data_IF_296672233445
#
_entry.id   IF_296672233445
#
_cell.length_a   1.000
_cell.length_b   1.000
_cell.length_c   1.000
_cell.angle_alpha   90.00
_cell.angle_beta   90.00
_cell.angle_gamma   90.00
#
_symmetry.space_group_name_H-M   'P 1'
#
loop_
_entity.id
_entity.type
_entity.pdbx_description
1 polymer ?
#
# COMPACT_ATOMS: atom_id res chain seq x y z
N UNK A 1 17.74 -14.31 15.24
CA UNK A 1 16.50 -14.04 14.49
C UNK A 1 17.04 -13.04 13.38
N UNK A 2 16.52 -13.42 12.43
CA UNK A 2 16.66 -12.80 11.20
C UNK A 2 16.12 -11.60 10.54
N UNK A 3 16.41 -10.92 9.79
CA UNK A 3 15.38 -9.91 8.79
C UNK A 3 15.50 -10.22 7.16
N UNK A 4 14.39 -10.55 6.49
CA UNK A 4 14.76 -10.68 5.24
C UNK A 4 13.98 -9.50 4.65
N UNK A 5 14.31 -9.05 3.41
CA UNK A 5 13.83 -8.02 3.12
C UNK A 5 13.81 -8.27 1.69
N UNK A 6 12.43 -8.48 0.65
CA UNK A 6 12.30 -8.87 -0.68
C UNK A 6 11.54 -7.81 -1.56
N UNK A 7 12.00 -8.14 -2.47
CA UNK A 7 11.07 -6.82 -3.57
C UNK A 7 10.16 -7.76 -4.61
N UNK A 8 8.84 -7.59 -4.07
CA UNK A 8 7.88 -8.28 -4.74
C UNK A 8 6.93 -7.63 -5.23
N UNK A 9 5.63 -8.20 -6.43
CA UNK A 9 5.08 -7.33 -6.78
C UNK A 9 3.63 -8.74 -6.87
N UNK A 10 4.11 -9.45 -6.73
CA UNK A 10 2.60 -10.99 -6.19
C UNK A 10 1.72 -10.76 -4.89
N UNK A 11 0.55 -10.42 -5.10
CA UNK A 11 -0.02 -9.99 -3.47
C UNK A 11 -0.43 -10.88 -2.96
N UNK A 12 -0.06 -12.30 -3.49
CA UNK A 12 0.03 -13.59 -2.12
C UNK A 12 0.93 -13.36 -0.91
N UNK A 13 2.07 -12.71 -1.97
CA UNK A 13 3.31 -12.61 -0.87
C UNK A 13 3.34 -11.68 0.01
N UNK A 14 2.74 -10.22 -0.82
CA UNK A 14 2.67 -8.71 -0.06
C UNK A 14 1.65 -8.84 0.57
N UNK A 15 0.55 -9.26 0.92
CA UNK A 15 -0.94 -9.35 1.72
C UNK A 15 -0.49 -10.27 3.06
N UNK A 16 0.80 -11.12 3.17
CA UNK A 16 0.91 -11.68 4.74
C UNK A 16 2.89 -11.42 5.20
N UNK A 17 2.77 -10.10 4.81
CA UNK A 17 4.10 -9.08 4.83
C UNK A 17 3.73 -8.85 6.19
N UNK A 18 4.94 -8.64 6.70
CA UNK A 18 5.32 -8.08 8.44
C UNK A 18 4.81 -6.59 8.09
N UNK A 19 5.47 -6.05 7.14
CA UNK A 19 6.02 -4.66 6.70
C UNK A 19 5.95 -4.91 5.28
N UNK A 20 5.70 -3.56 4.72
CA UNK A 20 5.72 -3.07 2.98
C UNK A 20 6.16 -1.44 3.03
N UNK A 21 7.29 -1.30 2.55
CA UNK A 21 7.72 0.12 2.10
C UNK A 21 7.13 -0.10 0.62
N UNK A 22 6.10 0.64 -0.02
CA UNK A 22 5.86 1.37 -1.34
C UNK A 22 6.68 2.38 -1.68
N UNK A 23 7.42 1.79 -3.49
CA UNK A 23 8.04 3.03 -4.10
C UNK A 23 7.60 3.24 -5.16
N UNK A 24 7.24 5.08 -5.28
CA UNK A 24 6.55 5.44 -6.76
C UNK A 24 7.05 6.48 -6.56
N UNK A 25 5.55 7.29 -6.98
CA UNK A 25 4.22 6.60 -7.72
C UNK A 25 4.91 6.11 -9.14
N UNK A 26 5.91 6.49 -9.58
CA UNK A 26 6.21 6.17 -10.95
C UNK A 26 7.38 5.23 -11.06
N UNK A 27 7.83 5.04 -12.33
CA UNK A 27 8.67 4.35 -12.34
C UNK A 27 10.40 5.77 -12.75
N UNK A 28 11.38 4.76 -13.02
CA UNK A 28 12.65 5.94 -13.23
C UNK A 28 12.59 7.52 -12.69
N UNK A 29 12.41 8.45 -13.37
CA UNK A 29 12.35 10.04 -13.26
C UNK A 29 11.27 10.08 -12.17
N UNK A 30 10.72 9.45 -12.55
CA UNK A 30 9.17 10.08 -11.53
C UNK A 30 8.76 9.35 -10.33
N UNK A 31 10.03 8.32 -9.96
CA UNK A 31 10.06 7.24 -9.26
C UNK A 31 10.87 7.72 -8.13
N UNK A 32 11.16 6.40 -7.18
CA UNK A 32 12.14 6.72 -6.12
C UNK A 32 11.41 7.48 -4.69
N UNK A 33 10.31 7.89 -4.41
CA UNK A 33 10.07 8.06 -3.24
C UNK A 33 9.75 7.26 -2.56
N UNK A 34 9.31 7.54 -1.38
CA UNK A 34 8.58 5.97 -0.24
C UNK A 34 7.13 7.00 -0.28
N UNK A 35 5.89 6.09 -0.88
CA UNK A 35 4.78 6.73 -0.91
C UNK A 35 3.96 6.54 0.79
N UNK A 36 4.29 5.09 0.72
CA UNK A 36 4.09 5.00 2.56
C UNK A 36 4.66 3.66 2.47
N UNK A 37 4.50 3.28 4.28
CA UNK A 37 5.26 2.18 4.98
C UNK A 37 4.55 2.18 5.91
N UNK A 38 4.47 0.66 5.69
CA UNK A 38 3.35 -0.01 6.94
C UNK A 38 2.74 -1.84 6.82
N UNK A 39 2.05 -1.90 8.16
CA UNK A 39 1.27 -2.94 7.54
C UNK A 39 0.64 -3.19 6.07
N UNK A 40 0.43 -4.05 5.83
CA UNK A 40 -0.53 -4.76 4.91
C UNK A 40 -1.92 -3.67 5.00
N UNK A 41 -2.36 -3.73 6.26
CA UNK A 41 -4.07 -3.17 6.16
C UNK A 41 -3.89 -1.43 6.40
N UNK A 42 -2.55 -1.17 6.65
CA UNK A 42 -1.90 0.76 6.89
C UNK A 42 -1.36 0.92 5.39
N UNK A 43 -1.12 0.44 4.38
CA UNK A 43 -0.61 0.28 3.15
C UNK A 43 -2.03 0.58 2.36
N UNK A 44 -3.28 -0.83 2.77
CA UNK A 44 -4.27 -0.65 1.59
C UNK A 44 -5.04 1.11 2.19
N UNK A 45 -4.90 1.51 3.71
CA UNK A 45 -5.66 2.60 3.52
C UNK A 45 -4.75 4.33 2.85
N UNK A 46 -3.82 3.78 2.18
CA UNK A 46 -3.25 4.87 1.84
C UNK A 46 -3.49 5.20 0.49
N UNK A 47 -4.71 6.28 0.18
CA UNK A 47 -5.00 6.57 -1.29
C UNK A 47 -3.88 6.92 -2.50
N UNK A 48 -2.71 6.92 -2.23
CA UNK A 48 -1.28 7.53 -3.27
C UNK A 48 -0.93 6.20 -3.41
N UNK A 49 -1.10 5.31 -2.80
CA UNK A 49 -0.25 3.82 -3.13
C UNK A 49 -1.17 3.02 -4.11
N UNK A 50 -0.72 2.82 -5.35
CA UNK A 50 -1.30 1.83 -6.33
C UNK A 50 -1.01 0.44 -5.52
N UNK A 51 -0.09 -0.13 -4.86
CA UNK A 51 -0.10 -1.45 -4.21
C UNK A 51 -1.31 -1.41 -3.25
N UNK A 52 -1.98 -0.19 -2.21
CA UNK A 52 -2.59 -0.22 -1.44
C UNK A 52 -3.91 -0.45 -2.22
N UNK A 53 -4.29 0.00 -3.34
CA UNK A 53 -5.60 -0.19 -3.93
C UNK A 53 -5.70 -1.41 -4.10
N UNK A 54 -4.78 -2.49 -4.72
CA UNK A 54 -4.95 -3.83 -4.90
C UNK A 54 -5.12 -4.57 -3.36
N UNK A 55 -4.22 -4.69 -2.47
CA UNK A 55 -4.23 -4.81 -1.16
C UNK A 55 -5.81 -4.42 -0.44
N UNK A 56 -6.32 -3.45 -0.74
CA UNK A 56 -7.68 -3.37 -0.42
C UNK A 56 -8.29 -4.45 -0.76
N UNK A 57 -8.38 -4.66 -1.75
CA UNK A 57 -9.49 -5.64 -2.35
C UNK A 57 -8.98 -7.32 -2.52
N UNK A 58 -7.78 -7.48 -1.69
CA UNK A 58 -7.21 -8.82 -1.44
C UNK A 58 -7.77 -9.27 0.28
N UNK A 59 -7.40 -8.01 0.69
CA UNK A 59 -7.86 -7.97 2.42
C UNK A 59 -9.04 -7.85 2.48
N UNK A 60 -9.67 -7.97 1.35
CA UNK A 60 -11.56 -7.62 1.52
C UNK A 60 -12.18 -6.98 2.49
N UNK A 61 -11.19 -5.36 2.60
CA UNK A 61 -11.31 -4.19 3.34
C UNK A 61 -12.46 -3.53 2.76
N UNK A 62 -13.99 -3.33 3.83
CA UNK A 62 -14.85 -2.43 3.10
C UNK A 62 -14.71 -0.87 2.80
N UNK A 63 -14.80 -0.11 1.78
CA UNK A 63 -14.07 0.78 2.13
C UNK A 63 -14.77 2.15 3.11
N UNK A 64 -13.87 2.80 4.21
CA UNK A 64 -14.51 3.61 4.56
C UNK A 64 -15.23 4.49 3.79
N UNK A 65 -16.42 4.99 4.22
CA UNK A 65 -17.38 6.12 3.39
C UNK A 65 -16.83 7.78 4.13
N UNK A 66 -15.52 8.12 3.91
CA UNK A 66 -15.25 9.10 3.62
C UNK A 66 -16.36 9.92 3.51
N UNK A 67 -16.87 10.94 4.66
CA UNK A 67 -17.85 11.58 4.49
C UNK A 67 -17.03 12.78 3.68
N UNK A 68 -17.58 12.98 2.43
CA UNK A 68 -17.08 13.64 2.01
C UNK A 68 -17.12 15.28 2.59
N UNK A 69 -16.40 16.01 3.13
CA UNK A 69 -16.41 16.92 3.53
C UNK A 69 -17.24 17.76 2.51
N UNK A 70 -18.52 17.95 2.68
CA UNK A 70 -19.33 19.32 2.20
C UNK A 70 -18.39 20.43 2.08
N UNK A 71 -17.65 21.27 0.91
CA UNK A 71 -16.69 22.53 1.42
C UNK A 71 -17.88 23.15 0.58
N UNK A 72 -18.02 24.38 1.78
CA UNK A 72 -19.29 25.33 1.29
C UNK A 72 -18.06 26.35 0.40
#
# INVERSE_FOLDING_TARGET
GNTVVVIEHQMDIIKVADHIIDIGPEGGKGGGNIVCAGTPEQVAETPESYTGDFLRNELKIKTKKTRAKVAR
#
